data_IF_492162139840
#
_entry.id   IF_492162139840
#
_cell.length_a   1.000
_cell.length_b   1.000
_cell.length_c   1.000
_cell.angle_alpha   90.00
_cell.angle_beta   90.00
_cell.angle_gamma   90.00
#
_symmetry.space_group_name_H-M   'P 1'
#
loop_
_entity.id
_entity.type
_entity.pdbx_description
1 polymer ?
#
# COMPACT_ATOMS: atom_id res chain seq x y z
N UNK A 1 -18.96 -42.69 -21.21
CA UNK A 1 -18.45 -41.53 -20.43
C UNK A 1 -16.99 -41.47 -21.13
N UNK A 2 -16.70 -40.10 -21.82
CA UNK A 2 -14.92 -39.85 -22.37
C UNK A 2 -14.26 -39.50 -21.39
N UNK A 3 -12.85 -39.58 -21.37
CA UNK A 3 -12.24 -39.34 -20.31
C UNK A 3 -10.81 -38.88 -20.77
N UNK A 4 -10.04 -38.04 -20.42
CA UNK A 4 -8.83 -37.59 -20.67
C UNK A 4 -8.26 -37.47 -19.62
N UNK A 5 -7.01 -37.86 -19.17
CA UNK A 5 -6.34 -37.88 -18.29
C UNK A 5 -4.64 -37.07 -18.83
N UNK A 6 -4.49 -35.77 -18.27
CA UNK A 6 -3.61 -35.04 -18.36
C UNK A 6 -2.71 -35.27 -18.01
N UNK A 7 -2.67 -35.32 -16.30
CA UNK A 7 -1.55 -36.25 -15.59
C UNK A 7 -1.86 -36.76 -14.73
N UNK A 8 -1.05 -37.31 -14.09
CA UNK A 8 -1.66 -37.63 -12.33
C UNK A 8 -2.92 -37.45 -11.42
N UNK A 9 -2.72 -35.74 -11.43
CA UNK A 9 -4.05 -35.22 -10.81
C UNK A 9 -5.08 -34.41 -11.59
N UNK A 10 -4.94 -34.24 -12.79
CA UNK A 10 -5.95 -33.62 -13.38
C UNK A 10 -7.02 -34.40 -14.86
N UNK A 11 -7.70 -34.20 -15.09
CA UNK A 11 -8.21 -34.82 -15.79
C UNK A 11 -9.94 -34.51 -16.52
N UNK A 12 -9.68 -34.76 -17.26
CA UNK A 12 -11.23 -34.30 -18.39
C UNK A 12 -11.67 -34.80 -18.51
N UNK A 13 -13.39 -34.55 -18.57
CA UNK A 13 -14.25 -35.65 -18.58
C UNK A 13 -15.70 -34.99 -19.70
N UNK A 14 -16.10 -35.49 -20.50
CA UNK A 14 -17.01 -35.20 -21.08
C UNK A 14 -18.63 -35.81 -20.55
N UNK A 15 -18.88 -35.03 -19.84
CA UNK A 15 -20.43 -35.70 -18.90
C UNK A 15 -21.50 -34.66 -19.50
N UNK A 16 -22.82 -35.56 -19.71
CA UNK A 16 -23.80 -34.84 -20.45
C UNK A 16 -23.88 -33.92 -21.50
N UNK A 17 -22.52 -34.53 -22.32
CA UNK A 17 -22.27 -32.75 -23.32
C UNK A 17 -21.65 -31.46 -22.80
N UNK A 18 -20.94 -31.93 -21.60
CA UNK A 18 -20.42 -30.68 -20.73
C UNK A 18 -18.84 -31.24 -20.68
N UNK A 19 -17.65 -30.15 -20.87
CA UNK A 19 -16.33 -30.64 -20.65
C UNK A 19 -16.68 -30.32 -19.16
N UNK A 20 -16.08 -31.45 -18.26
CA UNK A 20 -15.86 -31.40 -16.60
C UNK A 20 -14.28 -31.49 -16.55
N UNK A 21 -13.55 -30.37 -15.67
CA UNK A 21 -12.09 -30.52 -15.26
C UNK A 21 -12.59 -31.25 -13.89
N UNK A 22 -12.06 -31.95 -13.80
CA UNK A 22 -11.18 -32.78 -12.43
C UNK A 22 -9.80 -32.93 -11.53
N UNK A 23 -9.69 -32.62 -10.57
CA UNK A 23 -8.63 -32.60 -9.78
C UNK A 23 -8.72 -33.61 -8.56
N UNK A 24 -7.79 -34.52 -8.71
CA UNK A 24 -7.33 -35.67 -7.75
C UNK A 24 -8.72 -36.19 -7.54
N UNK A 25 -9.47 -37.02 -8.86
CA UNK A 25 -10.68 -37.34 -8.72
C UNK A 25 -12.12 -36.75 -8.82
N UNK A 26 -11.61 -35.40 -7.80
CA UNK A 26 -12.79 -34.57 -7.47
C UNK A 26 -13.01 -33.31 -8.60
N UNK A 27 -14.42 -33.13 -8.45
CA UNK A 27 -14.94 -31.94 -9.82
C UNK A 27 -14.91 -31.04 -9.57
N UNK A 28 -13.60 -30.46 -9.94
CA UNK A 28 -13.46 -28.85 -9.84
C UNK A 28 -13.81 -27.95 -10.15
N UNK A 29 -14.39 -27.92 -11.73
CA UNK A 29 -15.09 -26.60 -12.47
C UNK A 29 -15.41 -27.27 -14.12
N UNK A 30 -16.76 -26.67 -14.53
CA UNK A 30 -16.77 -27.38 -16.05
C UNK A 30 -16.06 -25.72 -16.55
N UNK A 31 -15.56 -26.56 -17.64
CA UNK A 31 -15.39 -25.79 -18.92
C UNK A 31 -16.11 -25.31 -19.97
N UNK A 32 -16.62 -23.72 -19.82
CA UNK A 32 -17.71 -22.77 -20.48
C UNK A 32 -17.34 -22.86 -21.62
N UNK A 33 -16.24 -22.32 -22.51
CA UNK A 33 -16.24 -21.18 -23.13
C UNK A 33 -14.52 -21.25 -23.74
N UNK A 34 -14.05 -21.48 -25.10
CA UNK A 34 -12.52 -21.71 -25.55
C UNK A 34 -12.29 -20.01 -26.14
N UNK A 35 -11.51 -19.93 -24.98
CA UNK A 35 -10.99 -18.26 -25.19
C UNK A 35 -10.32 -17.55 -26.16
N UNK A 36 -9.92 -18.35 -27.23
CA UNK A 36 -9.19 -17.64 -28.13
C UNK A 36 -9.37 -18.96 -29.51
N UNK A 37 -9.97 -18.22 -30.82
CA UNK A 37 -10.05 -19.22 -31.55
C UNK A 37 -9.59 -18.23 -33.02
N UNK A 38 -8.33 -18.40 -33.45
CA UNK A 38 -7.33 -16.90 -33.93
C UNK A 38 -7.79 -17.26 -35.43
N UNK A 39 -8.10 -16.09 -35.76
CA UNK A 39 -8.54 -16.33 -37.43
C UNK A 39 -7.53 -16.60 -37.98
N UNK A 40 -7.96 -17.73 -38.71
CA UNK A 40 -6.12 -18.05 -39.46
C UNK A 40 -6.45 -16.52 -40.92
N UNK A 41 -7.43 -15.93 -40.88
CA UNK A 41 -7.23 -14.63 -41.82
C UNK A 41 -7.15 -13.41 -40.88
N UNK A 42 -6.33 -12.78 -40.87
CA UNK A 42 -5.59 -11.55 -41.07
C UNK A 42 -5.16 -10.35 -39.96
N UNK A 43 -5.33 -10.53 -38.57
CA UNK A 43 -4.90 -9.70 -37.67
C UNK A 43 -3.69 -10.60 -37.32
N UNK A 44 -2.81 -9.81 -36.69
CA UNK A 44 -1.51 -10.67 -36.66
C UNK A 44 -1.07 -10.32 -34.87
N UNK A 45 -0.93 -11.69 -34.16
CA UNK A 45 -0.98 -11.82 -33.00
C UNK A 45 0.38 -11.33 -32.48
N UNK A 46 1.43 -11.01 -33.48
CA UNK A 46 2.32 -10.44 -33.10
C UNK A 46 2.46 -9.04 -31.92
N UNK A 47 3.44 -9.25 -30.73
CA UNK A 47 3.16 -8.29 -29.74
C UNK A 47 1.90 -8.76 -28.54
N UNK A 48 1.43 -9.87 -28.69
CA UNK A 48 0.70 -9.97 -27.45
C UNK A 48 1.63 -11.17 -26.91
N UNK A 49 1.44 -11.05 -25.57
CA UNK A 49 2.54 -12.22 -24.87
C UNK A 49 1.90 -12.57 -23.70
N UNK A 50 0.18 -12.83 -23.55
CA UNK A 50 -0.30 -13.63 -22.72
C UNK A 50 -1.49 -13.66 -23.33
N UNK A 51 -2.26 -14.43 -23.05
CA UNK A 51 -4.17 -15.18 -23.04
C UNK A 51 -4.77 -14.15 -22.83
N UNK A 52 -4.24 -13.44 -21.41
CA UNK A 52 -5.18 -12.57 -20.95
C UNK A 52 -5.02 -10.80 -21.94
N UNK A 53 -3.93 -10.72 -22.32
CA UNK A 53 -4.10 -9.33 -23.34
C UNK A 53 -4.79 -9.78 -24.51
N UNK A 54 -4.67 -10.55 -25.17
CA UNK A 54 -5.19 -11.48 -26.12
C UNK A 54 -6.67 -11.21 -25.80
N UNK A 55 -7.27 -11.61 -24.98
CA UNK A 55 -8.98 -11.63 -24.59
C UNK A 55 -9.15 -10.40 -24.20
N UNK A 56 -8.35 -8.93 -23.62
CA UNK A 56 -8.69 -8.08 -23.55
C UNK A 56 -8.74 -6.95 -24.48
N UNK A 57 -7.47 -7.52 -25.79
CA UNK A 57 -7.79 -6.37 -26.98
C UNK A 57 -8.63 -6.72 -27.67
N UNK A 58 -9.11 -8.48 -27.87
CA UNK A 58 -10.57 -8.94 -28.45
C UNK A 58 -11.31 -9.43 -28.14
N UNK A 59 -12.11 -8.05 -26.95
CA UNK A 59 -13.33 -8.19 -26.41
C UNK A 59 -14.05 -9.40 -26.80
N UNK A 60 -14.20 -10.21 -26.06
CA UNK A 60 -14.32 -12.03 -26.88
C UNK A 60 -15.64 -11.52 -27.54
N UNK A 61 -15.81 -11.07 -28.89
CA UNK A 61 -16.68 -11.39 -29.48
C UNK A 61 -16.85 -12.86 -30.14
N UNK A 62 -18.27 -13.41 -29.10
CA UNK A 62 -18.41 -14.87 -29.33
C UNK A 62 -18.95 -14.95 -30.56
N UNK A 63 -18.21 -15.26 -31.55
CA UNK A 63 -17.82 -15.63 -32.82
C UNK A 63 -18.96 -17.43 -32.39
N UNK A 64 -20.10 -17.66 -32.82
CA UNK A 64 -20.69 -18.46 -33.08
C UNK A 64 -20.50 -19.23 -33.89
N UNK A 65 -19.54 -20.21 -34.33
CA UNK A 65 -19.72 -21.26 -34.80
C UNK A 65 -20.07 -22.57 -33.85
N UNK A 66 -21.03 -22.89 -34.86
CA UNK A 66 -21.39 -24.56 -33.37
C UNK A 66 -20.62 -25.53 -33.87
N UNK A 67 -19.14 -25.68 -33.29
CA UNK A 67 -18.25 -26.46 -32.65
C UNK A 67 -18.87 -28.08 -31.98
N UNK A 68 -18.55 -28.51 -32.71
CA UNK A 68 -19.27 -30.05 -32.18
C UNK A 68 -18.67 -30.15 -31.17
N UNK A 69 -19.51 -30.66 -29.99
CA UNK A 69 -19.25 -31.14 -28.49
C UNK A 69 -18.29 -31.61 -28.12
N UNK A 70 -17.98 -32.85 -28.74
CA UNK A 70 -16.61 -33.23 -28.96
C UNK A 70 -14.88 -32.66 -29.79
N UNK A 71 -15.12 -31.98 -30.36
CA UNK A 71 -14.18 -31.12 -31.15
C UNK A 71 -13.74 -30.08 -29.78
N UNK A 72 -15.15 -29.26 -28.93
CA UNK A 72 -14.42 -28.13 -28.36
C UNK A 72 -14.39 -29.64 -26.60
N UNK A 73 -14.49 -30.15 -26.29
CA UNK A 73 -14.02 -31.46 -25.65
C UNK A 73 -12.27 -31.71 -25.90
N UNK A 74 -11.98 -31.90 -27.30
CA UNK A 74 -10.65 -32.13 -27.41
C UNK A 74 -10.02 -30.74 -27.44
N UNK A 75 -10.35 -29.54 -27.79
CA UNK A 75 -9.91 -28.42 -27.86
C UNK A 75 -9.26 -28.06 -26.34
N UNK A 76 -10.14 -27.82 -25.52
CA UNK A 76 -9.69 -28.29 -23.81
C UNK A 76 -8.93 -29.33 -23.38
N UNK A 77 -9.04 -30.33 -24.19
CA UNK A 77 -8.14 -31.15 -23.28
C UNK A 77 -6.49 -30.83 -24.26
N UNK A 78 -6.70 -30.43 -25.23
CA UNK A 78 -5.35 -29.82 -25.80
C UNK A 78 -4.14 -28.82 -25.17
N UNK A 79 -5.65 -27.47 -24.93
CA UNK A 79 -4.96 -26.36 -23.94
C UNK A 79 -5.06 -26.95 -22.61
N UNK A 80 -5.32 -28.05 -22.19
CA UNK A 80 -4.75 -28.26 -20.68
C UNK A 80 -3.75 -28.97 -20.62
N UNK A 81 -3.34 -29.88 -21.51
CA UNK A 81 -2.09 -30.70 -21.59
C UNK A 81 -1.24 -30.11 -22.27
N UNK A 82 -0.88 -29.19 -23.26
CA UNK A 82 -0.24 -28.11 -23.65
C UNK A 82 0.13 -26.78 -21.91
N UNK A 83 -0.63 -26.70 -21.33
CA UNK A 83 -0.29 -25.90 -19.92
C UNK A 83 0.54 -26.73 -19.62
N UNK A 84 -0.13 -28.13 -18.80
CA UNK A 84 0.81 -28.90 -17.86
C UNK A 84 2.14 -29.39 -18.53
N UNK A 85 2.16 -29.40 -19.18
CA UNK A 85 3.78 -29.98 -20.51
C UNK A 85 4.44 -28.79 -20.66
N UNK A 86 3.77 -27.41 -20.45
CA UNK A 86 4.80 -26.49 -20.29
C UNK A 86 4.50 -25.99 -18.38
N UNK A 87 5.07 -26.98 -17.88
CA UNK A 87 5.37 -26.47 -16.25
C UNK A 87 4.37 -25.79 -15.73
N UNK A 88 2.91 -25.92 -16.12
CA UNK A 88 1.63 -24.84 -15.86
C UNK A 88 2.11 -23.47 -16.15
N UNK A 89 2.20 -23.00 -16.96
CA UNK A 89 2.99 -21.63 -18.13
C UNK A 89 1.33 -20.70 -17.99
N UNK A 90 1.61 -20.15 -16.60
CA UNK A 90 0.07 -18.97 -16.43
C UNK A 90 -0.02 -18.37 -18.03
N UNK A 91 1.33 -17.81 -18.91
CA UNK A 91 0.56 -17.50 -20.12
C UNK A 91 -0.20 -18.17 -21.18
N UNK A 92 -0.63 -19.16 -21.07
CA UNK A 92 -1.08 -20.56 -21.52
C UNK A 92 -2.75 -20.40 -21.31
N UNK A 93 -2.97 -20.50 -19.91
CA UNK A 93 -4.38 -20.56 -19.43
C UNK A 93 -4.62 -18.79 -18.64
N UNK A 94 -6.06 -18.54 -19.30
CA UNK A 94 -6.32 -17.46 -18.70
C UNK A 94 -6.81 -17.29 -17.12
N UNK A 95 -6.35 -16.40 -16.60
CA UNK A 95 -5.97 -16.17 -14.81
C UNK A 95 -7.33 -16.71 -14.45
N UNK A 96 -8.49 -16.68 -14.82
CA UNK A 96 -9.62 -17.37 -13.94
C UNK A 96 -8.99 -18.74 -14.29
N UNK A 97 -8.39 -19.36 -14.81
CA UNK A 97 -8.55 -20.41 -14.69
C UNK A 97 -7.27 -21.16 -14.12
N UNK A 98 -6.52 -20.33 -14.42
CA UNK A 98 -4.77 -20.82 -14.09
C UNK A 98 -4.58 -20.65 -12.02
N UNK A 99 -4.82 -19.56 -12.10
CA UNK A 99 -4.99 -19.17 -10.57
C UNK A 99 -5.86 -20.02 -9.95
N UNK A 100 -7.03 -20.25 -9.88
CA UNK A 100 -7.57 -21.55 -8.73
C UNK A 100 -7.33 -23.09 -9.05
N UNK A 101 -7.05 -23.37 -10.46
CA UNK A 101 -6.33 -24.58 -10.57
C UNK A 101 -4.89 -24.79 -10.14
N UNK A 102 -4.04 -23.60 -10.02
CA UNK A 102 -2.42 -24.18 -9.25
C UNK A 102 -3.30 -23.77 -7.92
N UNK A 103 -3.67 -23.10 -7.06
CA UNK A 103 -4.19 -23.47 -6.05
C UNK A 103 -4.99 -24.44 -5.67
N UNK A 104 -5.53 -25.01 -6.49
CA UNK A 104 -5.92 -26.79 -5.92
C UNK A 104 -4.81 -27.60 -6.12
N UNK A 105 -4.24 -27.74 -7.08
CA UNK A 105 -2.86 -28.57 -7.50
C UNK A 105 -2.11 -28.43 -5.88
N UNK A 106 -1.37 -27.40 -5.79
CA UNK A 106 -0.45 -26.90 -4.33
C UNK A 106 -1.05 -27.46 -3.76
N UNK A 107 -2.48 -27.38 -3.14
CA UNK A 107 -3.25 -27.76 -2.22
C UNK A 107 -2.75 -29.72 -2.09
N UNK A 108 -3.21 -29.90 -3.54
CA UNK A 108 -3.12 -31.70 -3.30
C UNK A 108 -1.51 -31.84 -3.10
N UNK A 109 -0.70 -31.28 -3.07
CA UNK A 109 0.75 -31.68 -2.99
C UNK A 109 1.55 -31.57 -4.20
N UNK A 110 1.11 -31.32 -5.27
CA UNK A 110 1.85 -30.86 -6.82
C UNK A 110 2.97 -30.09 -6.35
N UNK A 111 4.37 -30.25 -6.27
CA UNK A 111 5.03 -29.39 -5.51
C UNK A 111 5.67 -28.52 -6.87
N UNK A 112 5.71 -28.71 -7.93
CA UNK A 112 5.61 -27.91 -9.31
C UNK A 112 4.26 -26.70 -9.26
N UNK A 113 3.01 -27.42 -9.80
CA UNK A 113 1.99 -26.41 -9.15
C UNK A 113 2.31 -25.24 -7.74
N UNK A 114 2.52 -25.77 -6.95
CA UNK A 114 3.14 -25.16 -5.41
C UNK A 114 4.19 -23.80 -6.01
N UNK A 115 5.29 -24.23 -6.75
CA UNK A 115 6.81 -23.22 -6.96
C UNK A 115 5.84 -22.81 -7.80
N UNK A 116 4.73 -22.64 -9.15
CA UNK A 116 4.42 -21.68 -10.34
C UNK A 116 3.10 -21.05 -9.38
N UNK A 117 2.05 -21.60 -8.91
CA UNK A 117 1.69 -20.84 -8.02
C UNK A 117 2.11 -19.53 -6.87
N UNK A 118 3.38 -19.61 -6.45
CA UNK A 118 4.26 -18.61 -6.02
C UNK A 118 4.37 -17.55 -6.45
N UNK A 119 4.93 -18.26 -8.10
CA UNK A 119 5.48 -17.11 -8.97
C UNK A 119 5.08 -16.38 -9.81
N UNK A 120 3.71 -16.85 -9.82
CA UNK A 120 2.76 -16.07 -10.41
C UNK A 120 2.12 -15.01 -9.84
N UNK A 121 1.88 -15.35 -8.35
CA UNK A 121 1.91 -14.05 -7.38
C UNK A 121 2.51 -13.25 -6.95
N UNK A 122 4.13 -13.73 -7.23
CA UNK A 122 4.88 -12.54 -7.34
C UNK A 122 4.57 -11.91 -8.70
N UNK A 123 4.49 -12.45 -9.47
CA UNK A 123 4.82 -11.95 -11.25
C UNK A 123 3.59 -10.57 -11.35
N UNK A 124 2.81 -10.94 -10.65
CA UNK A 124 1.06 -10.38 -10.72
C UNK A 124 1.70 -8.75 -9.93
N UNK A 125 2.42 -9.34 -8.63
CA UNK A 125 2.24 -8.33 -7.47
C UNK A 125 2.94 -7.66 -8.00
N UNK A 126 4.52 -8.19 -8.71
CA UNK A 126 5.22 -6.77 -9.15
C UNK A 126 5.12 -6.17 -9.97
N UNK A 127 4.29 -6.79 -11.14
CA UNK A 127 3.87 -5.89 -12.42
C UNK A 127 2.35 -5.60 -12.58
N UNK A 128 1.38 -5.68 -11.80
CA UNK A 128 -0.11 -6.08 -12.11
C UNK A 128 -0.16 -4.54 -11.10
N UNK A 129 -1.10 -3.55 -11.74
CA UNK A 129 -1.55 -2.40 -11.08
C UNK A 129 -1.80 -2.61 -10.16
N UNK A 130 -2.37 -1.25 -9.43
CA UNK A 130 -3.38 -1.07 -8.01
C UNK A 130 -3.94 -2.07 -7.79
N UNK A 131 -5.16 -2.19 -8.96
CA UNK A 131 -6.77 -3.56 -9.03
C UNK A 131 -5.60 -4.69 -8.32
N UNK A 132 -4.74 -5.13 -9.31
CA UNK A 132 -4.66 -6.21 -9.41
C UNK A 132 -4.10 -6.63 -7.62
N UNK A 133 -3.01 -5.65 -7.32
CA UNK A 133 -2.53 -5.89 -5.90
C UNK A 133 -3.22 -6.00 -4.74
N UNK A 134 -4.30 -5.04 -4.79
CA UNK A 134 -5.75 -4.76 -3.75
C UNK A 134 -6.11 -6.31 -3.93
N UNK A 135 -6.92 -6.87 -4.90
CA UNK A 135 -6.99 -8.22 -5.37
C UNK A 135 -6.11 -9.57 -4.49
N UNK A 136 -5.26 -9.43 -4.80
CA UNK A 136 -4.03 -10.34 -4.32
C UNK A 136 -4.19 -10.31 -2.65
N UNK A 137 -4.58 -9.33 -2.34
CA UNK A 137 -4.45 -9.15 -0.79
C UNK A 137 -5.50 -9.35 -0.16
N UNK A 138 -6.91 -8.76 -1.04
CA UNK A 138 -8.17 -9.06 -0.27
C UNK A 138 -8.39 -10.46 -0.24
N UNK A 139 -7.96 -11.25 -1.62
CA UNK A 139 -8.37 -12.74 -1.70
C UNK A 139 -7.26 -13.65 -1.05
N UNK A 140 -6.59 -12.92 0.19
CA UNK A 140 -5.17 -13.59 1.03
C UNK A 140 -4.17 -14.42 -0.16
N UNK A 141 -4.14 -14.18 -1.59
CA UNK A 141 -2.91 -14.37 -2.05
C UNK A 141 -1.49 -14.64 -1.45
N UNK A 142 -1.28 -13.11 -1.10
CA UNK A 142 0.34 -12.44 -0.15
C UNK A 142 0.37 -13.84 0.89
N UNK A 143 -0.26 -14.35 1.55
CA UNK A 143 -0.29 -15.39 2.70
C UNK A 143 0.66 -16.10 1.82
N UNK A 144 0.81 -16.43 0.95
CA UNK A 144 1.33 -18.16 0.19
C UNK A 144 3.05 -17.19 0.11
N UNK A 145 3.45 -15.95 0.12
CA UNK A 145 4.25 -15.26 0.16
C UNK A 145 5.14 -15.56 1.57
N UNK A 146 6.15 -16.32 1.58
CA UNK A 146 7.31 -15.39 2.79
C UNK A 146 8.01 -14.40 2.49
N UNK A 147 9.38 -13.80 3.33
CA UNK A 147 9.60 -12.62 3.40
C UNK A 147 10.09 -12.43 2.67
N UNK A 148 11.18 -13.71 1.88
CA UNK A 148 12.15 -13.33 1.32
C UNK A 148 11.66 -13.58 -0.48
N UNK A 149 10.49 -14.07 -0.48
CA UNK A 149 10.08 -14.09 -2.18
C UNK A 149 9.76 -12.80 -1.95
N UNK A 150 9.06 -11.71 -1.24
CA UNK A 150 9.08 -10.74 -1.37
C UNK A 150 9.91 -9.78 -1.80
N UNK A 151 11.27 -9.96 -0.46
CA UNK A 151 12.51 -9.21 -0.79
C UNK A 151 13.68 -9.72 -1.82
N UNK A 152 13.38 -10.63 -2.53
CA UNK A 152 14.17 -11.03 -3.53
C UNK A 152 13.74 -11.72 -4.75
N UNK A 153 12.52 -11.92 -4.99
CA UNK A 153 11.44 -12.17 -6.28
C UNK A 153 10.57 -10.95 -6.35
N UNK A 154 10.51 -10.32 -5.69
CA UNK A 154 9.49 -8.60 -6.48
C UNK A 154 9.69 -7.26 -5.60
N UNK A 155 10.46 -7.08 -5.02
CA UNK A 155 11.39 -6.19 -4.59
C UNK A 155 12.62 -5.93 -5.42
N UNK A 156 12.68 -4.84 -6.07
CA UNK A 156 14.43 -4.36 -6.23
C UNK A 156 15.36 -4.60 -5.57
N UNK A 157 16.36 -4.98 -5.50
CA UNK A 157 17.47 -5.51 -4.97
C UNK A 157 17.81 -3.95 -3.96
N UNK A 158 17.75 -3.01 -4.87
CA UNK A 158 18.42 -1.77 -4.02
C UNK A 158 16.80 -1.07 -3.54
N UNK A 159 16.13 -1.22 -3.64
CA UNK A 159 15.03 -0.80 -2.25
C UNK A 159 14.69 -1.67 -1.48
N UNK A 160 15.24 -3.03 -1.11
CA UNK A 160 14.66 -4.39 -0.40
C UNK A 160 14.78 -4.27 0.62
N UNK A 161 16.35 -3.09 0.92
CA UNK A 161 16.99 -2.84 2.44
C UNK A 161 16.30 -2.14 3.67
N UNK A 162 15.54 -1.61 3.03
CA UNK A 162 14.65 -0.73 3.82
C UNK A 162 13.50 -1.74 4.01
N UNK A 163 12.74 -2.45 3.48
CA UNK A 163 11.44 -3.61 3.51
C UNK A 163 12.26 -4.57 4.40
N UNK A 164 13.91 -5.91 4.40
CA UNK A 164 14.23 -6.37 4.90
C UNK A 164 14.36 -5.37 6.55
N UNK A 165 14.74 -4.60 6.99
CA UNK A 165 14.63 -3.96 8.28
C UNK A 165 12.87 -3.85 8.85
N UNK A 166 12.02 -3.78 8.33
CA UNK A 166 10.70 -3.98 8.05
C UNK A 166 10.21 -5.13 8.85
N UNK A 167 10.62 -6.25 7.72
CA UNK A 167 10.39 -7.23 8.17
C UNK A 167 10.82 -8.22 9.14
N UNK A 168 12.27 -7.77 9.55
CA UNK A 168 12.96 -8.67 10.61
C UNK A 168 12.37 -8.40 11.90
N UNK A 169 11.90 -7.29 11.94
CA UNK A 169 11.54 -6.46 13.46
C UNK A 169 10.00 -6.69 13.69
N UNK A 170 9.44 -7.99 13.93
CA UNK A 170 8.14 -8.10 13.70
C UNK A 170 7.33 -7.63 14.85
N UNK A 171 8.33 -6.91 15.80
CA UNK A 171 7.72 -6.22 17.04
C UNK A 171 7.60 -4.94 17.12
N UNK A 172 8.36 -4.07 16.40
CA UNK A 172 9.15 -3.08 16.21
C UNK A 172 8.59 -1.80 14.96
N UNK A 173 8.03 -2.97 13.82
CA UNK A 173 7.21 -1.75 12.67
C UNK A 173 6.65 -2.90 12.51
N UNK A 174 4.73 -2.61 11.99
CA UNK A 174 4.05 -2.89 11.34
C UNK A 174 3.74 -2.48 10.11
N UNK A 175 3.57 -2.86 9.12
CA UNK A 175 3.09 -2.36 8.30
C UNK A 175 1.93 -2.24 7.97
N UNK A 176 1.23 -1.22 7.59
CA UNK A 176 -0.58 -0.84 7.51
C UNK A 176 -0.87 -0.99 6.20
N UNK A 177 -1.69 -1.86 5.73
CA UNK A 177 -2.59 -1.86 4.77
C UNK A 177 -3.02 -0.56 3.92
N UNK A 178 -2.73 0.11 2.60
CA UNK A 178 -3.12 1.31 2.26
C UNK A 178 -4.06 2.31 2.85
N UNK A 179 -3.40 3.28 3.77
CA UNK A 179 -3.69 4.89 4.52
C UNK A 179 -5.18 4.70 4.87
N UNK A 180 -5.11 3.12 5.80
CA UNK A 180 -6.40 2.91 6.65
C UNK A 180 -7.38 2.67 5.78
N UNK A 181 -7.59 2.57 4.49
CA UNK A 181 -8.93 2.53 3.88
C UNK A 181 -9.81 1.01 4.08
N UNK A 182 -8.70 0.03 4.61
CA UNK A 182 -9.45 -1.28 5.22
C UNK A 182 -9.75 -0.90 6.51
N UNK A 183 -10.37 0.02 7.26
CA UNK A 183 -11.25 0.10 8.08
C UNK A 183 -11.97 -0.93 8.13
N UNK A 184 -11.82 -2.24 9.13
CA UNK A 184 -12.52 -3.59 9.58
C UNK A 184 -11.80 -4.37 10.19
N UNK A 185 -11.79 -4.77 11.24
CA UNK A 185 -10.85 -5.93 11.62
C UNK A 185 -9.85 -6.72 10.79
N UNK A 186 -8.52 -6.02 10.90
CA UNK A 186 -7.24 -6.59 10.01
C UNK A 186 -6.85 -7.33 11.26
N UNK A 187 -7.43 -8.69 10.92
CA UNK A 187 -6.75 -10.10 11.40
C UNK A 187 -5.78 -10.47 10.82
N UNK A 188 -4.81 -10.21 11.14
CA UNK A 188 -3.52 -11.11 11.04
C UNK A 188 -2.46 -10.56 9.80
N UNK A 189 -2.41 -9.80 8.82
CA UNK A 189 -2.16 -9.28 7.12
C UNK A 189 -1.48 -7.72 7.57
N UNK A 190 -0.33 -8.04 7.38
CA UNK A 190 0.69 -7.00 7.38
C UNK A 190 1.62 -7.38 5.91
N UNK A 191 1.56 -7.39 5.02
CA UNK A 191 2.49 -7.87 4.22
C UNK A 191 1.79 -6.85 2.71
N UNK A 192 0.58 -5.90 2.60
CA UNK A 192 0.88 -5.03 1.62
C UNK A 192 1.87 -4.38 1.43
N UNK A 193 2.40 -3.42 0.28
CA UNK A 193 2.81 -2.55 -0.41
C UNK A 193 2.45 -2.52 -1.37
N UNK A 194 2.29 -1.13 -1.77
CA UNK A 194 2.03 -0.36 -3.34
C UNK A 194 3.31 -0.67 -3.99
N UNK A 195 2.81 -1.18 -4.74
CA UNK A 195 4.38 -1.75 -6.06
C UNK A 195 3.88 -1.15 -7.46
N UNK A 196 5.41 -0.42 -8.04
CA UNK A 196 4.80 -0.41 -9.65
C UNK A 196 6.79 -0.95 -10.04
N UNK A 197 6.25 -1.90 -11.24
CA UNK A 197 7.40 -3.23 -11.57
C UNK A 197 8.14 -2.92 -10.70
N UNK A 198 7.90 -3.47 -9.51
CA UNK A 198 9.05 -3.97 -8.23
C UNK A 198 9.30 -3.04 -7.30
N UNK A 199 8.69 -1.80 -7.45
CA UNK A 199 9.36 -0.35 -6.86
C UNK A 199 8.33 0.15 -6.02
N UNK A 200 8.45 0.71 -4.53
CA UNK A 200 7.63 0.94 -3.25
C UNK A 200 7.29 1.94 -4.24
N UNK A 201 6.17 2.56 -4.48
CA UNK A 201 5.42 3.77 -4.66
C UNK A 201 4.79 4.55 -3.64
N UNK A 202 4.40 3.93 -2.86
CA UNK A 202 3.33 4.36 -1.40
C UNK A 202 3.53 3.22 -0.22
N UNK A 203 4.21 4.00 0.64
CA UNK A 203 3.75 2.90 2.29
C UNK A 203 3.21 3.36 3.33
N UNK A 204 2.83 2.68 4.40
CA UNK A 204 1.58 3.35 5.43
C UNK A 204 2.81 2.08 6.59
N UNK A 205 3.28 2.74 7.99
CA UNK A 205 3.64 2.19 8.90
C UNK A 205 3.53 2.13 10.09
N UNK A 206 3.73 1.64 10.78
CA UNK A 206 3.39 1.95 11.98
C UNK A 206 4.59 1.65 12.87
N UNK A 207 5.07 2.74 13.67
CA UNK A 207 6.35 2.39 14.65
C UNK A 207 5.83 1.73 16.19
N UNK A 208 5.85 1.08 16.57
CA UNK A 208 5.20 0.01 17.98
C UNK A 208 6.00 0.48 19.43
N UNK A 209 7.08 1.17 19.74
CA UNK A 209 8.09 1.24 20.58
C UNK A 209 9.17 2.33 20.96
N UNK A 210 8.77 3.21 22.13
CA UNK A 210 10.03 4.34 22.56
C UNK A 210 11.41 4.45 21.98
N UNK A 211 11.77 4.06 21.36
CA UNK A 211 12.64 4.00 20.42
C UNK A 211 13.31 4.10 19.76
N UNK A 212 12.29 3.29 18.75
CA UNK A 212 12.42 3.42 17.00
C UNK A 212 11.96 4.53 16.69
N UNK A 213 12.74 4.53 15.34
CA UNK A 213 13.00 5.78 14.10
C UNK A 213 12.61 5.38 12.82
N UNK A 214 12.17 5.71 11.80
CA UNK A 214 12.27 5.82 10.86
C UNK A 214 13.67 5.05 10.21
N UNK A 215 13.69 3.97 9.92
CA UNK A 215 15.17 3.56 9.57
C UNK A 215 15.40 4.51 8.13
N UNK A 216 16.71 5.12 8.69
CA UNK A 216 17.50 5.43 7.57
C UNK A 216 17.51 5.07 6.07
N UNK A 217 17.41 3.81 5.70
CA UNK A 217 17.45 2.92 4.55
C UNK A 217 16.37 3.59 3.85
N UNK A 218 15.43 3.83 4.57
CA UNK A 218 14.19 4.78 3.36
C UNK A 218 14.65 5.60 2.13
N UNK A 219 16.17 6.01 2.51
CA UNK A 219 16.71 6.69 1.11
C UNK A 219 16.94 6.30 0.02
N UNK A 220 16.72 4.44 0.49
CA UNK A 220 17.11 3.38 -0.48
C UNK A 220 15.72 3.68 -1.98
N UNK A 221 14.62 3.88 -1.11
CA UNK A 221 13.24 3.69 -1.85
C UNK A 221 13.10 4.92 -2.65
N UNK A 222 13.76 4.75 -3.71
CA UNK A 222 13.66 5.90 -4.78
C UNK A 222 12.42 6.08 -6.01
N UNK A 223 11.33 5.69 -5.32
CA UNK A 223 10.20 6.43 -6.15
C UNK A 223 9.05 6.28 -5.27
N UNK A 224 9.44 6.20 -3.85
CA UNK A 224 8.33 6.37 -2.68
C UNK A 224 7.93 7.56 -2.77
N UNK A 225 6.72 7.81 -3.18
CA UNK A 225 6.23 9.52 -3.73
C UNK A 225 5.03 9.52 -1.68
N UNK A 226 4.82 8.53 -1.32
CA UNK A 226 3.73 8.71 -0.46
C UNK A 226 4.33 7.87 0.64
N UNK A 227 4.34 8.78 2.06
CA UNK A 227 5.04 7.59 3.05
C UNK A 227 3.94 8.45 3.73
N UNK A 228 3.45 7.25 4.86
CA UNK A 228 2.20 7.19 6.31
C UNK A 228 3.03 6.61 6.94
N UNK A 229 3.26 7.75 8.57
CA UNK A 229 3.89 7.14 9.75
C UNK A 229 2.70 7.06 10.66
N UNK A 230 2.44 6.08 11.01
CA UNK A 230 1.99 6.27 12.25
C UNK A 230 2.74 5.69 14.10
N UNK A 231 2.68 6.60 14.84
CA UNK A 231 3.19 6.72 16.03
C UNK A 231 2.09 6.05 17.39
N UNK A 232 2.65 4.61 17.62
CA UNK A 232 1.93 3.83 18.63
C UNK A 232 1.95 4.47 19.82
N UNK A 233 3.47 5.07 20.45
CA UNK A 233 3.99 5.30 21.47
C UNK A 233 4.73 6.46 21.17
N UNK A 234 4.95 6.87 22.93
CA UNK A 234 5.78 8.10 23.11
C UNK A 234 7.15 8.08 22.15
N UNK A 235 7.65 8.94 21.67
CA UNK A 235 8.85 9.02 20.51
C UNK A 235 9.53 10.58 20.97
N UNK A 236 10.50 10.59 21.24
CA UNK A 236 11.46 11.72 21.18
C UNK A 236 11.58 12.48 19.49
N UNK A 237 12.04 11.54 19.15
CA UNK A 237 12.67 11.75 17.57
C UNK A 237 12.47 10.66 16.63
N UNK A 238 11.42 10.69 15.89
CA UNK A 238 11.14 9.75 14.87
C UNK A 238 12.31 9.37 13.63
N UNK A 239 12.35 10.57 13.54
CA UNK A 239 14.17 10.68 12.26
C UNK A 239 15.24 10.59 12.73
N UNK A 240 15.58 10.56 14.25
CA UNK A 240 17.31 10.80 14.93
C UNK A 240 18.36 10.06 14.07
N UNK A 241 18.37 9.22 13.14
CA UNK A 241 19.23 8.94 12.31
C UNK A 241 19.21 9.66 10.59
N UNK A 242 20.33 10.21 10.24
CA UNK A 242 20.22 11.19 8.73
C UNK A 242 19.85 10.66 7.61
N UNK A 243 19.03 10.65 6.99
CA UNK A 243 18.85 10.28 5.52
C UNK A 243 18.16 11.42 4.23
N UNK A 244 18.49 10.94 3.14
CA UNK A 244 17.86 11.99 1.90
C UNK A 244 16.82 10.93 1.28
N UNK A 245 15.36 11.58 1.69
CA UNK A 245 14.38 10.70 1.09
C UNK A 245 13.84 11.51 -0.16
N UNK A 246 14.58 12.06 -1.15
CA UNK A 246 14.12 12.67 -2.44
C UNK A 246 13.04 12.78 -2.89
N UNK A 247 12.48 11.31 -2.88
CA UNK A 247 11.14 10.56 -3.70
C UNK A 247 9.84 11.46 -3.49
N UNK A 248 10.06 11.39 -2.14
CA UNK A 248 9.10 11.64 -1.19
C UNK A 248 8.09 13.13 -1.27
N UNK A 249 7.48 13.03 -1.39
CA UNK A 249 6.73 14.13 -2.26
C UNK A 249 5.19 14.38 -0.88
N UNK A 250 4.79 13.70 -0.49
CA UNK A 250 3.45 13.49 0.45
C UNK A 250 3.70 12.66 1.41
N UNK A 251 3.89 13.64 2.96
CA UNK A 251 4.47 13.05 4.42
C UNK A 251 3.00 12.83 5.15
N UNK A 252 2.11 11.84 5.59
CA UNK A 252 1.44 11.57 6.87
C UNK A 252 2.24 11.07 8.22
N UNK A 253 1.77 11.77 8.60
CA UNK A 253 1.99 10.92 10.79
C UNK A 253 0.86 11.36 11.04
N UNK A 254 0.54 10.26 11.70
CA UNK A 254 -0.43 10.08 12.77
C UNK A 254 -0.04 9.60 13.82
N UNK A 255 -0.35 10.16 15.05
CA UNK A 255 -0.15 10.25 15.99
C UNK A 255 -1.14 9.53 17.28
N UNK A 256 -1.15 8.48 18.20
CA UNK A 256 -1.76 7.94 19.17
C UNK A 256 -1.49 7.65 20.52
N UNK A 257 -0.49 7.94 20.91
CA UNK A 257 -0.07 8.14 22.51
C UNK A 257 0.37 9.17 23.01
N UNK A 258 0.64 8.77 24.62
CA UNK A 258 0.53 10.18 25.24
C UNK A 258 2.31 10.60 24.98
N UNK A 259 2.63 11.95 25.04
CA UNK A 259 3.75 12.59 25.19
C UNK A 259 4.74 12.60 24.02
N UNK A 260 3.69 12.48 22.60
CA UNK A 260 4.36 12.48 21.37
C UNK A 260 5.18 13.75 21.97
N UNK A 261 6.41 13.70 20.86
CA UNK A 261 7.10 14.31 20.19
C UNK A 261 7.64 14.43 18.92
N UNK A 262 6.59 15.06 18.39
CA UNK A 262 7.29 15.10 16.58
C UNK A 262 8.60 16.47 16.51
N UNK A 263 9.46 16.12 16.54
CA UNK A 263 10.48 16.87 16.18
C UNK A 263 11.04 17.47 14.69
N UNK A 264 11.70 18.44 14.86
CA UNK A 264 12.09 19.26 13.41
C UNK A 264 13.29 18.55 12.80
N UNK A 265 12.86 17.37 12.02
CA UNK A 265 13.73 16.86 11.13
C UNK A 265 13.07 16.58 9.88
N UNK A 266 12.17 18.00 8.95
CA UNK A 266 11.67 17.46 8.29
C UNK A 266 12.46 17.54 6.59
N UNK A 267 13.71 18.35 6.96
CA UNK A 267 14.28 18.66 5.67
C UNK A 267 15.11 17.47 5.21
N UNK A 268 14.85 16.20 5.57
CA UNK A 268 14.95 15.07 5.28
C UNK A 268 14.29 13.84 4.02
N UNK A 269 13.49 15.30 3.83
CA UNK A 269 12.34 15.03 2.74
C UNK A 269 12.55 16.53 1.72
N UNK A 270 13.35 16.50 1.03
CA UNK A 270 13.66 17.84 0.25
C UNK A 270 12.71 18.14 -0.64
N UNK A 271 11.99 17.50 -1.14
CA UNK A 271 10.44 17.75 -2.72
C UNK A 271 9.59 17.36 -1.79
N UNK A 272 9.75 17.39 -0.16
CA UNK A 272 7.86 17.56 0.17
C UNK A 272 7.13 18.75 -0.51
N UNK A 273 6.32 18.24 -0.86
CA UNK A 273 5.08 19.20 -1.51
C UNK A 273 3.58 19.25 -0.41
N UNK A 274 3.05 17.76 0.14
CA UNK A 274 2.50 18.13 1.34
C UNK A 274 3.23 17.25 2.66
N UNK A 275 2.83 17.99 3.62
CA UNK A 275 2.72 17.77 5.26
C UNK A 275 1.11 17.39 5.71
N UNK A 276 1.16 16.08 6.06
CA UNK A 276 -0.32 16.56 7.06
C UNK A 276 0.15 15.56 8.36
N UNK A 277 0.17 16.45 9.46
CA UNK A 277 0.48 15.57 10.61
C UNK A 277 -1.38 15.89 11.68
N UNK A 278 -1.50 14.31 12.48
CA UNK A 278 -2.28 14.92 12.58
C UNK A 278 -2.36 14.09 13.90
N UNK A 279 -3.47 14.35 15.38
CA UNK A 279 -3.61 13.92 16.38
C UNK A 279 -5.15 12.70 16.63
N UNK A 280 -4.76 11.58 16.18
CA UNK A 280 -5.37 10.30 16.11
C UNK A 280 -6.64 10.64 17.88
N UNK A 281 -7.93 10.58 18.13
CA UNK A 281 -8.57 10.82 18.83
C UNK A 281 -8.54 8.99 19.49
N UNK A 282 -8.03 8.98 21.21
CA UNK A 282 -8.15 7.42 21.57
C UNK A 282 -9.20 7.60 22.36
N UNK A 283 -9.95 6.63 21.44
CA UNK A 283 -11.48 6.79 22.63
C UNK A 283 -10.92 5.37 23.23
N UNK A 284 -10.84 6.06 24.75
CA UNK A 284 -10.28 4.89 25.93
C UNK A 284 -9.06 5.08 27.01
N UNK A 285 -9.34 4.95 27.94
CA UNK A 285 -8.65 5.08 28.94
C UNK A 285 -7.12 4.96 28.86
N UNK A 286 -6.46 6.01 28.98
CA UNK A 286 -4.94 6.09 28.47
C UNK A 286 -3.90 6.06 29.20
N UNK A 287 -3.23 5.50 29.33
CA UNK A 287 -1.91 5.44 30.48
C UNK A 287 -0.99 6.31 30.87
N UNK A 288 -1.02 7.18 31.54
CA UNK A 288 0.29 8.11 31.58
C UNK A 288 1.39 7.38 32.12
N UNK A 289 3.13 7.40 31.58
CA UNK A 289 4.34 6.89 32.32
C UNK A 289 4.55 8.05 33.07
N UNK A 290 5.20 7.69 34.33
CA UNK A 290 5.34 9.06 34.98
C UNK A 290 6.97 8.53 35.46
N UNK A 291 8.06 9.40 34.50
CA UNK A 291 9.76 8.83 34.63
C UNK A 291 10.26 9.00 36.14
N UNK A 292 9.58 10.00 36.89
CA UNK A 292 10.21 10.24 38.07
C UNK A 292 9.50 9.16 39.10
N UNK A 293 8.77 8.37 38.54
CA UNK A 293 7.88 7.43 40.02
C UNK A 293 8.91 6.36 39.55
N UNK A 294 9.22 5.55 38.74
CA UNK A 294 9.49 4.25 38.31
C UNK A 294 7.96 3.17 38.32
N UNK A 295 7.18 3.25 38.60
CA UNK A 295 5.88 2.80 39.23
C UNK A 295 4.77 3.62 39.51
N UNK A 296 4.27 3.77 38.42
CA UNK A 296 2.68 3.91 38.16
C UNK A 296 1.88 3.74 36.96
N UNK A 297 1.32 3.11 36.63
CA UNK A 297 0.62 2.99 35.50
C UNK A 297 -0.90 3.88 36.00
N UNK A 298 -1.51 4.95 35.37
CA UNK A 298 -2.90 5.41 35.92
C UNK A 298 -3.69 5.57 34.29
N UNK A 299 -5.17 4.74 34.59
CA UNK A 299 -6.01 5.07 33.67
C UNK A 299 -6.39 6.65 33.24
N UNK A 300 -6.31 7.40 32.44
CA UNK A 300 -7.19 8.85 32.24
C UNK A 300 -8.30 8.46 31.04
N UNK A 301 -9.12 8.75 31.86
CA UNK A 301 -10.48 8.51 30.95
C UNK A 301 -10.78 9.58 30.88
N UNK A 302 -11.10 9.86 29.32
CA UNK A 302 -12.13 10.94 28.45
C UNK A 302 -11.51 12.18 28.46
N UNK A 303 -10.16 12.70 28.09
CA UNK A 303 -9.46 14.02 27.78
C UNK A 303 -9.44 14.27 25.96
N UNK A 304 -10.22 14.37 25.75
CA UNK A 304 -9.68 15.59 24.21
C UNK A 304 -8.08 15.88 24.81
N UNK A 305 -7.55 14.71 23.92
CA UNK A 305 -6.03 14.81 23.96
C UNK A 305 -5.47 15.35 22.60
N UNK A 306 -4.34 15.75 22.47
CA UNK A 306 -3.53 16.39 21.41
C UNK A 306 -2.43 16.00 21.41
N UNK A 307 -2.14 15.51 20.52
CA UNK A 307 -0.13 15.08 20.56
C UNK A 307 0.46 16.32 21.11
N UNK A 308 2.05 16.67 21.07
CA UNK A 308 2.82 17.93 21.28
C UNK A 308 3.38 17.66 19.97
N UNK A 309 3.19 18.66 19.25
CA UNK A 309 4.37 18.69 17.66
C UNK A 309 5.32 20.07 18.29
N UNK A 310 6.51 19.83 17.51
CA UNK A 310 7.20 20.83 17.65
C UNK A 310 8.06 21.13 16.57
N UNK A 311 7.98 22.78 15.69
CA UNK A 311 8.27 23.25 14.77
C UNK A 311 9.93 23.63 14.61
N UNK A 312 10.72 23.55 15.05
CA UNK A 312 12.23 24.07 14.99
C UNK A 312 12.91 24.43 14.17
N UNK A 313 12.70 25.69 12.94
CA UNK A 313 13.38 25.47 11.81
C UNK A 313 12.80 25.13 10.53
N UNK A 314 11.55 24.21 11.06
CA UNK A 314 11.26 23.19 10.08
C UNK A 314 11.15 23.48 8.00
N UNK A 315 10.91 24.35 8.11
CA UNK A 315 10.61 24.92 6.91
C UNK A 315 11.81 25.76 6.47
N UNK A 316 13.13 26.04 6.73
CA UNK A 316 13.95 26.28 6.34
C UNK A 316 14.37 26.11 4.91
N UNK A 317 14.34 24.46 4.50
CA UNK A 317 14.87 23.94 3.81
C UNK A 317 13.48 23.26 2.72
N UNK A 318 12.77 23.58 3.22
CA UNK A 318 10.94 22.69 2.36
C UNK A 318 10.79 23.55 1.25
N UNK A 319 11.60 24.06 0.18
CA UNK A 319 11.16 25.32 -1.07
C UNK A 319 10.01 24.49 -1.53
N UNK A 320 9.65 23.35 -1.75
CA UNK A 320 8.58 22.84 -2.56
C UNK A 320 7.51 22.67 -2.00
N UNK A 321 7.04 22.89 -0.55
CA UNK A 321 6.05 22.48 0.28
C UNK A 321 4.84 24.16 -0.29
N UNK A 322 3.58 22.93 -0.26
CA UNK A 322 2.66 23.69 -1.22
C UNK A 322 1.54 23.32 -0.26
N UNK A 323 1.26 22.82 0.60
CA UNK A 323 0.46 22.40 1.84
C UNK A 323 0.42 21.90 2.97
N UNK A 324 0.52 22.90 4.28
CA UNK A 324 0.58 22.15 5.64
C UNK A 324 -0.68 22.08 5.93
N UNK A 325 -1.02 20.95 6.53
CA UNK A 325 -2.22 20.87 7.84
C UNK A 325 -1.34 20.01 9.12
N UNK A 326 -2.26 20.37 10.05
CA UNK A 326 -1.79 20.06 11.31
C UNK A 326 -3.36 20.22 12.19
N UNK A 327 -3.49 18.85 12.35
CA UNK A 327 -5.13 18.78 12.98
C UNK A 327 -5.05 18.01 13.98
N UNK A 328 -5.63 18.68 15.14
CA UNK A 328 -6.05 17.64 16.84
C UNK A 328 -4.63 17.46 17.05
N UNK A 329 -3.71 18.49 16.84
CA UNK A 329 -2.21 18.42 17.42
C UNK A 329 -2.28 19.76 18.52
N UNK A 330 -1.49 19.71 19.61
CA UNK A 330 -1.08 20.52 20.18
C UNK A 330 0.28 21.41 19.60
N UNK A 331 0.53 22.73 19.47
CA UNK A 331 1.74 23.01 19.09
C UNK A 331 1.57 24.76 20.06
N UNK A 332 2.73 24.78 19.81
CA UNK A 332 3.07 26.34 21.37
C UNK A 332 2.71 27.41 19.81
N UNK A 333 3.87 27.64 18.53
CA UNK A 333 3.86 28.25 17.84
C UNK A 333 3.82 28.05 16.55
N UNK A 334 3.69 28.99 15.34
CA UNK A 334 4.50 28.44 14.03
C UNK A 334 6.04 28.80 13.87
N UNK A 335 6.81 28.52 13.57
CA UNK A 335 7.95 29.25 13.54
C UNK A 335 8.26 29.62 12.50
N UNK A 336 8.70 30.94 12.96
CA UNK A 336 9.75 32.11 11.56
C UNK A 336 9.73 31.17 10.41
N UNK A 337 10.77 30.75 9.97
CA UNK A 337 11.12 29.94 8.79
C UNK A 337 9.67 30.03 8.07
N UNK A 338 8.59 29.80 8.32
CA UNK A 338 7.47 29.52 7.34
C UNK A 338 7.35 30.32 6.49
N UNK A 339 7.75 31.65 6.85
CA UNK A 339 8.17 32.45 5.99
C UNK A 339 9.05 32.25 4.99
N UNK A 340 9.78 31.38 5.05
CA UNK A 340 10.38 31.21 3.41
C UNK A 340 9.61 30.10 2.55
N UNK A 341 8.46 29.47 2.39
CA UNK A 341 7.69 28.54 1.67
C UNK A 341 7.14 29.55 0.72
N UNK A 342 8.08 29.66 -0.23
CA UNK A 342 7.14 30.79 -1.61
C UNK A 342 6.16 30.41 -2.12
N UNK A 343 6.20 28.67 -2.26
CA UNK A 343 5.14 28.35 -2.66
C UNK A 343 4.12 27.63 -1.93
N UNK A 344 3.76 27.79 -0.45
CA UNK A 344 3.10 27.24 0.49
C UNK A 344 1.36 28.22 -0.01
N UNK A 345 0.24 27.48 -0.56
CA UNK A 345 -0.89 27.66 -1.33
C UNK A 345 -2.09 27.22 0.10
N UNK A 346 -1.90 26.61 0.63
CA UNK A 346 -2.73 25.95 1.30
C UNK A 346 -2.16 25.55 2.77
N UNK A 347 -3.03 26.26 4.18
CA UNK A 347 -2.93 25.89 5.49
C UNK A 347 -3.67 25.59 6.46
N UNK A 348 -3.95 24.43 6.96
CA UNK A 348 -4.94 23.65 7.82
C UNK A 348 -4.11 23.70 9.45
N UNK A 349 -4.97 24.45 10.12
CA UNK A 349 -4.70 24.45 11.88
C UNK A 349 -5.70 24.52 12.36
N UNK A 350 -6.71 23.68 12.04
CA UNK A 350 -7.95 23.50 13.28
C UNK A 350 -7.27 22.51 13.80
N UNK A 351 -8.15 22.86 14.69
CA UNK A 351 -8.30 22.17 16.04
C UNK A 351 -6.84 21.87 16.82
N UNK A 352 -5.97 22.74 16.56
CA UNK A 352 -4.72 22.86 16.57
C UNK A 352 -4.73 23.79 18.15
N UNK A 353 -3.66 23.82 19.32
CA UNK A 353 -3.77 25.25 20.35
C UNK A 353 -3.14 26.25 19.73
N UNK A 354 -2.48 26.72 18.81
CA UNK A 354 -2.32 27.93 18.02
C UNK A 354 -3.43 29.11 18.40
N UNK A 355 -3.88 29.93 19.44
CA UNK A 355 -3.69 31.29 19.90
C UNK A 355 -3.93 32.41 19.00
N UNK A 356 -2.69 32.60 18.95
CA UNK A 356 -2.10 33.60 18.02
C UNK A 356 -1.06 33.54 16.51
N UNK A 357 -1.34 34.44 15.78
CA UNK A 357 0.01 34.05 14.39
C UNK A 357 0.49 35.77 14.72
N UNK A 358 1.88 35.80 14.60
CA UNK A 358 2.69 37.02 14.49
C UNK A 358 2.22 37.70 12.98
N UNK A 359 2.31 39.11 12.71
CA UNK A 359 2.16 39.70 11.79
C UNK A 359 3.37 39.41 10.66
N UNK A 360 4.57 39.04 10.94
CA UNK A 360 5.06 38.62 9.92
C UNK A 360 4.81 37.10 8.77
N UNK A 361 4.53 36.47 10.28
CA UNK A 361 3.56 34.96 9.57
C UNK A 361 2.46 35.41 8.48
N UNK A 362 1.27 36.29 8.91
CA UNK A 362 0.17 36.52 8.88
C UNK A 362 0.68 37.49 6.92
N UNK A 363 1.70 38.42 7.07
CA UNK A 363 1.58 38.87 5.52
C UNK A 363 2.80 38.13 4.79
N UNK A 364 3.51 36.99 5.42
CA UNK A 364 3.87 35.69 4.69
C UNK A 364 2.41 35.37 4.24
N UNK A 365 2.04 34.81 4.51
CA UNK A 365 0.80 33.34 4.55
C UNK A 365 -0.12 34.17 3.13
N UNK A 366 -0.59 35.69 3.78
CA UNK A 366 -1.09 36.44 2.53
C UNK A 366 -0.24 36.24 0.80
N UNK A 367 0.64 36.54 1.13
CA UNK A 367 1.42 36.82 -0.17
C UNK A 367 1.78 35.66 -0.62
N UNK A 368 1.46 34.52 -0.54
CA UNK A 368 1.65 33.15 -0.91
C UNK A 368 -0.05 32.88 -1.16
N UNK A 369 -0.90 33.51 -0.55
CA UNK A 369 -2.55 32.96 -0.93
C UNK A 369 -3.13 31.90 0.24
N UNK A 370 -2.01 31.10 0.89
CA UNK A 370 -2.09 30.34 2.53
C UNK A 370 -3.42 30.72 3.34
N UNK A 371 -3.47 31.88 3.30
CA UNK A 371 -4.16 32.35 4.35
C UNK A 371 -5.56 32.46 3.92
N UNK A 372 -5.95 32.69 2.71
CA UNK A 372 -7.42 32.87 2.12
C UNK A 372 -7.97 31.06 2.12
N UNK A 373 -7.25 30.12 1.90
CA UNK A 373 -7.38 29.03 1.95
C UNK A 373 -7.32 28.03 3.19
N UNK A 374 -7.34 28.80 4.51
CA UNK A 374 -6.64 28.16 5.47
C UNK A 374 -8.00 27.97 6.30
N UNK A 375 -8.21 26.77 7.47
CA UNK A 375 -9.25 26.87 8.39
C UNK A 375 -8.79 27.30 9.68
N UNK A 376 -8.53 28.35 9.52
CA UNK A 376 -8.20 29.37 10.81
C UNK A 376 -9.10 29.51 11.86
N UNK A 377 -9.49 28.68 12.86
CA UNK A 377 -10.67 29.04 14.39
C UNK A 377 -9.54 30.04 15.16
N UNK A 378 -8.91 31.13 14.65
CA UNK A 378 -8.60 32.04 15.23
C UNK A 378 -10.21 33.06 16.15
N UNK A 379 -9.85 33.72 17.51
CA UNK A 379 -10.92 33.97 17.91
C UNK A 379 -11.35 35.54 17.84
N UNK A 380 -12.51 36.01 17.53
CA UNK A 380 -12.21 37.16 16.52
C UNK A 380 -11.94 38.47 17.17
N UNK A 381 -11.41 37.97 18.85
CA UNK A 381 -10.60 39.10 19.44
C UNK A 381 -9.21 39.34 19.20
N UNK A 382 -8.22 37.96 18.35
CA UNK A 382 -7.29 38.13 17.80
C UNK A 382 -7.76 38.47 16.17
N UNK A 383 -8.59 38.62 15.56
CA UNK A 383 -8.35 39.18 14.33
C UNK A 383 -8.52 40.96 14.69
N UNK A 384 -9.18 41.11 15.19
CA UNK A 384 -9.02 42.80 16.11
C UNK A 384 -8.10 43.42 16.07
N UNK A 385 -6.95 42.74 16.94
CA UNK A 385 -5.23 43.06 17.39
C UNK A 385 -4.82 43.12 15.47
N UNK A 386 -5.17 42.25 15.08
CA UNK A 386 -4.32 41.51 13.87
C UNK A 386 -5.32 43.06 12.40
N UNK A 387 -6.09 44.10 12.56
CA UNK A 387 -6.54 44.99 11.66
C UNK A 387 -5.84 46.34 12.81
N UNK A 388 -5.30 46.14 13.69
CA UNK A 388 -4.85 47.64 14.88
C UNK A 388 -3.36 47.68 14.63
N UNK A 389 -2.27 47.59 13.83
CA UNK A 389 -1.24 48.39 14.40
C UNK A 389 -0.70 48.30 12.25
#
# INVERSE_FOLDING_TARGET
MREFKVNHLITLRLIGGKTVLFVNNREFKQCKILLLDIPINGESAEGINSIDEASDRFKSSSFYGYIDKNEEFWAHCSNMQVWAENNYDTDILHRNLAFPLLKKLSKEGDKLAKQRFIEEIARRYKYGGINVQLYLFNENYLDYLTNDDILSGIILPEEASFMAKIFESRSKYRLIPYFGLLEGEIRGITKFISLKNGRVGQLEFEIKNKLLRVPSEIESLKTLERLHIYIGSHSDNIFGEQFNAESITYLMISCNAMDITIPDLLYYFPNLRWLYIEGIKINGPVIKYDESSKKSRFLIKGIDYKPFVKLDNSFKKLQNLESIKLHNVSLDELPDTIMNLKKLIYIDLAYTSIKSLSMPIIEALKKTGALANSNLILLPKEFKALKKK
#
